data_IF_735487218205
#
_entry.id   IF_735487218205
#
_cell.length_a   1.000
_cell.length_b   1.000
_cell.length_c   1.000
_cell.angle_alpha   90.00
_cell.angle_beta   90.00
_cell.angle_gamma   90.00
#
_symmetry.space_group_name_H-M   'P 1'
#
loop_
_entity.id
_entity.type
_entity.pdbx_description
1 polymer ?
#
# COMPACT_ATOMS: atom_id res chain seq x y z
N UNK A 1 -18.52 9.71 -9.24
CA UNK A 1 -18.39 10.56 -8.06
C UNK A 1 -17.56 9.35 -6.79
N UNK A 2 -16.33 9.11 -6.48
CA UNK A 2 -16.27 8.45 -5.36
C UNK A 2 -16.13 8.89 -4.30
N UNK A 3 -16.98 8.19 -3.06
CA UNK A 3 -16.97 8.98 -1.57
C UNK A 3 -15.81 9.56 -1.04
N UNK A 4 -15.71 10.53 0.28
CA UNK A 4 -14.58 10.49 0.89
C UNK A 4 -14.48 9.71 1.70
N UNK A 5 -13.43 9.01 1.95
CA UNK A 5 -13.30 7.85 2.70
C UNK A 5 -12.42 8.77 3.97
N UNK A 6 -13.40 8.80 4.67
CA UNK A 6 -13.54 9.28 5.87
C UNK A 6 -12.47 9.15 7.44
N UNK A 7 -11.35 9.47 7.33
CA UNK A 7 -10.29 8.71 7.61
C UNK A 7 -9.28 8.26 8.36
N UNK A 8 -8.59 7.43 6.38
CA UNK A 8 -7.59 7.06 5.85
C UNK A 8 -7.52 6.59 4.56
N UNK A 9 -6.47 5.80 4.79
CA UNK A 9 -6.29 5.38 3.28
C UNK A 9 -7.06 4.88 2.35
N UNK A 10 -7.54 5.49 1.13
CA UNK A 10 -8.83 5.06 0.37
C UNK A 10 -8.30 3.54 0.02
N UNK A 11 -9.18 2.84 -0.55
CA UNK A 11 -9.21 1.33 -0.90
C UNK A 11 -7.65 1.31 -1.87
N UNK A 12 -7.40 1.80 -2.93
CA UNK A 12 -7.00 1.93 -4.03
C UNK A 12 -5.44 2.38 -3.08
N UNK A 13 -5.50 3.08 -2.63
CA UNK A 13 -4.38 3.69 -1.67
C UNK A 13 -3.78 2.44 -0.80
N UNK A 14 -4.51 1.85 -0.15
CA UNK A 14 -4.35 0.76 0.83
C UNK A 14 -3.66 -0.61 -0.09
N UNK A 15 -4.36 -0.81 -1.19
CA UNK A 15 -3.99 -1.87 -2.51
C UNK A 15 -2.67 -1.33 -3.15
N UNK A 16 -2.46 -0.30 -3.08
CA UNK A 16 -0.96 0.13 -3.77
C UNK A 16 0.14 -0.66 -2.52
N UNK A 17 -0.33 -0.02 -1.43
CA UNK A 17 0.99 -0.48 -0.43
C UNK A 17 1.05 -1.79 -0.21
N UNK A 18 -0.45 -2.45 -0.50
CA UNK A 18 -0.24 -3.94 -0.16
C UNK A 18 0.84 -4.57 -1.51
N UNK A 19 0.26 -4.55 -2.51
CA UNK A 19 1.20 -4.93 -3.69
C UNK A 19 2.59 -4.09 -3.53
N UNK A 20 3.18 -3.26 -3.04
CA UNK A 20 4.31 -2.72 -3.05
C UNK A 20 4.95 -3.29 -2.12
N UNK A 21 4.38 -3.60 -0.93
CA UNK A 21 4.71 -4.51 0.19
C UNK A 21 5.44 -6.21 -0.37
N UNK A 22 4.58 -6.75 -0.96
CA UNK A 22 4.07 -8.18 -1.44
C UNK A 22 5.09 -8.16 -2.80
N UNK A 23 5.15 -6.94 -3.83
CA UNK A 23 6.90 -6.89 -4.14
C UNK A 23 8.03 -6.50 -3.80
N UNK A 24 8.08 -5.96 -2.74
CA UNK A 24 9.12 -6.10 -2.17
C UNK A 24 9.35 -7.54 -1.34
N UNK A 25 8.78 -8.25 -0.91
CA UNK A 25 8.97 -9.64 -0.57
C UNK A 25 9.23 -10.79 -1.22
N UNK A 26 8.52 -10.40 -2.78
CA UNK A 26 8.91 -11.48 -3.64
C UNK A 26 10.24 -11.25 -4.03
N UNK A 27 10.72 -10.00 -4.48
CA UNK A 27 12.26 -9.52 -4.66
C UNK A 27 13.39 -10.12 -3.83
N UNK A 28 12.99 -9.93 -2.05
CA UNK A 28 14.07 -10.82 -1.17
C UNK A 28 13.52 -12.79 -1.51
N UNK A 29 12.83 -12.85 -1.49
CA UNK A 29 12.61 -14.57 -1.87
C UNK A 29 13.43 -14.59 -3.04
N UNK A 30 13.12 -14.39 -4.26
CA UNK A 30 14.01 -14.19 -5.67
C UNK A 30 15.10 -14.64 -5.32
N UNK A 31 15.84 -13.36 -4.23
CA UNK A 31 17.19 -13.42 -4.47
C UNK A 31 17.94 -14.53 -3.88
N UNK A 32 16.99 -14.97 -2.54
CA UNK A 32 17.68 -15.72 -1.77
C UNK A 32 17.47 -17.76 -2.06
N UNK A 33 15.75 -17.91 -2.82
CA UNK A 33 15.87 -18.70 -3.14
C UNK A 33 14.66 -19.09 -4.50
N UNK A 34 15.63 -18.77 -5.71
CA UNK A 34 14.97 -18.46 -6.95
C UNK A 34 14.33 -19.13 -7.56
N UNK A 35 14.69 -20.60 -7.06
CA UNK A 35 13.59 -21.69 -7.71
C UNK A 35 12.59 -22.31 -6.68
N UNK A 36 12.42 -21.94 -5.89
CA UNK A 36 11.68 -22.62 -4.22
C UNK A 36 10.27 -22.46 -5.06
N UNK A 37 9.54 -23.32 -5.51
CA UNK A 37 8.28 -23.43 -5.75
C UNK A 37 7.29 -22.97 -5.53
N UNK A 38 6.96 -22.32 -3.98
CA UNK A 38 6.38 -21.24 -3.06
C UNK A 38 6.97 -20.24 -3.51
N UNK A 39 7.67 -19.65 -3.88
CA UNK A 39 8.12 -18.09 -4.44
C UNK A 39 7.76 -18.09 -5.86
N UNK A 40 7.96 -19.11 -6.58
CA UNK A 40 7.50 -19.34 -8.34
C UNK A 40 6.40 -19.29 -8.08
N UNK A 41 5.21 -20.00 -7.49
CA UNK A 41 3.95 -19.98 -7.30
C UNK A 41 2.98 -18.33 -6.80
N UNK A 42 3.67 -17.86 -5.98
CA UNK A 42 3.69 -16.28 -5.15
C UNK A 42 3.81 -14.87 -6.19
N UNK A 43 4.99 -15.29 -7.28
CA UNK A 43 5.20 -14.84 -7.93
C UNK A 43 4.30 -14.00 -9.28
N UNK A 44 4.11 -15.88 -9.59
CA UNK A 44 2.86 -15.76 -10.78
C UNK A 44 1.61 -15.30 -10.43
N UNK A 45 1.53 -16.00 -9.12
CA UNK A 45 -0.17 -14.89 -8.57
C UNK A 45 -0.18 -13.39 -8.25
N UNK A 46 1.18 -13.28 -8.32
CA UNK A 46 1.33 -11.55 -7.90
C UNK A 46 1.14 -10.65 -9.43
N UNK A 47 1.93 -11.82 -11.02
CA UNK A 47 1.76 -11.19 -11.44
C UNK A 47 0.27 -11.01 -12.51
N UNK A 48 0.02 -11.88 -11.95
CA UNK A 48 -0.99 -12.39 -12.65
C UNK A 48 -2.56 -11.39 -12.65
N UNK A 49 -2.34 -11.36 -10.96
CA UNK A 49 -3.50 -10.68 -10.16
C UNK A 49 -3.00 -9.49 -9.64
N UNK A 50 -2.43 -9.06 -9.07
CA UNK A 50 -1.67 -8.29 -8.03
C UNK A 50 -0.91 -6.38 -8.84
N UNK A 51 0.07 -7.15 -9.94
CA UNK A 51 0.93 -6.36 -10.65
C UNK A 51 0.08 -5.38 -11.26
N UNK A 52 -0.92 -5.88 -12.94
CA UNK A 52 -1.43 -5.12 -13.56
C UNK A 52 -2.11 -4.16 -12.64
N UNK A 53 -3.19 -3.80 -12.00
CA UNK A 53 -4.10 -3.69 -10.80
C UNK A 53 -3.75 -2.08 -10.51
N UNK A 54 -2.26 -2.60 -9.72
CA UNK A 54 -1.94 -1.85 -8.82
C UNK A 54 -0.86 -1.06 -9.99
N UNK A 55 -0.10 -0.99 -11.06
CA UNK A 55 0.92 -0.44 -11.91
C UNK A 55 -0.85 0.59 -12.88
N UNK A 56 -1.97 0.24 -13.08
CA UNK A 56 -2.85 1.27 -13.71
C UNK A 56 -3.03 2.00 -12.22
N UNK A 57 -3.60 1.85 -11.00
CA UNK A 57 -3.77 2.68 -10.03
C UNK A 57 -2.63 3.93 -9.90
N UNK A 58 -1.56 3.09 -9.82
CA UNK A 58 0.03 3.51 -9.57
C UNK A 58 0.00 4.96 -10.92
N UNK A 59 -0.60 4.69 -12.15
CA UNK A 59 -0.31 5.48 -13.24
C UNK A 59 -1.59 6.96 -13.22
N UNK A 60 -2.73 6.20 -12.62
CA UNK A 60 -3.79 7.18 -12.49
C UNK A 60 -3.47 8.16 -10.92
N UNK A 61 -2.66 7.87 -10.20
CA UNK A 61 -2.14 8.65 -9.07
C UNK A 61 -1.37 9.54 -9.67
N UNK A 62 -0.14 9.29 -10.28
CA UNK A 62 1.10 9.81 -11.08
C UNK A 62 0.35 10.91 -12.17
N UNK A 63 -0.98 10.86 -12.75
CA UNK A 63 -2.05 11.73 -13.46
C UNK A 63 -2.02 12.96 -12.81
N UNK A 64 -2.07 12.75 -11.37
CA UNK A 64 -2.79 13.87 -10.87
C UNK A 64 -2.62 15.06 -10.61
N UNK A 65 -2.60 16.53 -10.71
CA UNK A 65 -1.61 17.42 -10.42
C UNK A 65 -1.31 17.40 -8.94
N UNK A 66 0.27 18.14 -8.96
CA UNK A 66 1.39 18.04 -7.57
C UNK A 66 0.32 18.60 -6.60
N UNK A 67 -0.67 19.58 -6.68
CA UNK A 67 -1.43 20.09 -5.32
C UNK A 67 -2.52 19.02 -5.35
N UNK A 68 -2.72 18.20 -5.85
CA UNK A 68 -3.91 17.52 -5.18
C UNK A 68 -3.01 16.50 -4.49
N UNK A 69 -2.22 15.91 -5.04
CA UNK A 69 -1.29 15.00 -4.54
C UNK A 69 -0.84 15.50 -3.04
N UNK A 70 -0.18 16.96 -2.63
CA UNK A 70 0.19 17.84 -1.38
C UNK A 70 -1.13 17.77 -0.85
N UNK A 71 -2.15 17.67 -1.24
CA UNK A 71 -3.48 18.22 0.14
C UNK A 71 -3.57 16.58 0.60
N UNK A 72 -4.16 15.53 -0.26
CA UNK A 72 -3.90 14.09 -0.06
C UNK A 72 -3.08 13.95 1.16
N UNK A 73 -1.61 14.30 0.87
CA UNK A 73 -0.59 13.60 2.14
C UNK A 73 -0.83 14.40 3.53
N UNK A 74 -1.13 16.20 3.45
CA UNK A 74 -1.33 16.67 4.22
C UNK A 74 -2.80 16.20 4.95
N UNK A 75 -3.65 15.60 4.40
CA UNK A 75 -5.05 15.04 5.21
C UNK A 75 -4.36 13.96 5.69
N UNK A 76 -3.86 12.79 5.38
CA UNK A 76 -3.26 11.99 6.09
C UNK A 76 -2.03 11.56 7.05
N UNK A 77 -1.39 13.04 6.29
CA UNK A 77 -0.29 13.30 7.69
C UNK A 77 -0.94 14.27 8.96
N UNK A 78 -2.31 14.73 8.48
CA UNK A 78 -3.03 15.02 10.03
C UNK A 78 -3.48 14.34 10.40
N UNK A 79 -4.30 13.16 9.60
CA UNK A 79 -4.93 12.02 10.67
C UNK A 79 -3.74 11.19 11.35
N UNK A 80 -3.00 11.19 10.49
CA UNK A 80 -1.31 10.34 11.50
C UNK A 80 -1.52 10.77 12.68
N UNK A 81 -1.68 12.02 12.91
CA UNK A 81 -1.13 12.84 14.73
C UNK A 81 -2.42 13.24 15.04
N UNK A 82 -3.70 13.09 15.07
CA UNK A 82 -5.08 12.81 15.89
C UNK A 82 -5.24 11.44 15.75
N UNK A 83 -4.88 10.44 14.67
CA UNK A 83 -4.64 9.18 16.02
C UNK A 83 -3.87 8.60 16.58
N UNK A 84 -4.24 8.19 17.99
CA UNK A 84 -3.52 7.47 18.64
C UNK A 84 -2.27 6.69 17.77
N UNK A 85 -1.43 6.82 18.57
CA UNK A 85 -0.48 5.99 18.47
C UNK A 85 -0.58 4.73 19.39
N UNK A 86 -1.09 3.37 19.07
CA UNK A 86 -1.10 1.93 20.20
C UNK A 86 0.20 2.54 20.34
N UNK A 87 0.46 2.07 21.13
CA UNK A 87 2.17 1.77 21.93
C UNK A 87 1.95 -0.36 21.34
N UNK A 88 3.05 -0.39 20.50
CA UNK A 88 3.41 -1.97 19.86
C UNK A 88 3.22 -2.90 21.27
N UNK A 89 2.63 -2.84 22.36
CA UNK A 89 2.18 -3.16 23.39
C UNK A 89 1.06 -3.28 24.05
N UNK A 90 0.20 -2.42 23.79
CA UNK A 90 -1.18 -2.42 23.71
C UNK A 90 -1.79 -2.17 25.43
N UNK A 91 -1.27 -1.72 25.63
CA UNK A 91 -1.66 -0.84 26.92
C UNK A 91 -2.08 0.54 26.91
N UNK A 92 -3.70 0.68 27.43
CA UNK A 92 -4.42 1.72 27.74
C UNK A 92 -3.80 1.86 29.49
N UNK A 93 -3.17 2.63 29.87
CA UNK A 93 -3.41 3.55 31.14
C UNK A 93 -4.47 4.73 31.06
N UNK A 94 -5.04 4.09 32.35
CA UNK A 94 -6.28 5.11 32.80
C UNK A 94 -5.70 6.03 33.57
#
# INVERSE_FOLDING_TARGET
>A
MQSPEQGGLSETEQMLVRTRRQADSLAVALVRNPFDPSTVAELRRFLEHDAGPAQAAYEALRALAPEVLRARLEHLARLSRKGTCPDLNGRVTS
#
